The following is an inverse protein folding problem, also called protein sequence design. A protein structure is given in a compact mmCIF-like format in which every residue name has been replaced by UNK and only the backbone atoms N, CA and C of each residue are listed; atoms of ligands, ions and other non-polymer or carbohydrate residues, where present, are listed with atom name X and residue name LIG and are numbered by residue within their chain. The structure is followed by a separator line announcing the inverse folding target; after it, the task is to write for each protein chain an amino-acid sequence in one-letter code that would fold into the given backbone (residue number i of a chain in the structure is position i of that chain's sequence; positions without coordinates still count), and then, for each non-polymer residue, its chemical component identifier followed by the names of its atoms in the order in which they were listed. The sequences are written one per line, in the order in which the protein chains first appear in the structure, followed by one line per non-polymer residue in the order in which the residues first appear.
data_IF_285390731590
#
_entry.id   IF_285390731590
#
_cell.length_a   1.000
_cell.length_b   1.000
_cell.length_c   1.000
_cell.angle_alpha   90.00
_cell.angle_beta   90.00
_cell.angle_gamma   90.00
#
_symmetry.space_group_name_H-M   'P 1'
#
loop_
_entity.id
_entity.type
_entity.pdbx_description
1 polymer ?
#
# COMPACT_ATOMS: atom_id res chain seq x y z
N UNK A 1 -7.84 3.49 4.33
CA UNK A 1 -6.36 3.75 3.77
C UNK A 1 -5.33 3.65 5.20
N UNK A 2 -4.05 3.25 4.87
CA UNK A 2 -2.89 2.64 5.63
C UNK A 2 -2.31 3.57 5.23
N UNK A 3 -1.33 4.49 6.45
CA UNK A 3 -0.28 5.35 6.08
C UNK A 3 1.22 4.49 6.65
N UNK A 4 1.87 4.19 5.92
CA UNK A 4 3.08 3.61 6.34
C UNK A 4 4.26 4.46 6.53
N UNK A 5 4.78 5.17 7.68
CA UNK A 5 5.26 6.29 7.79
C UNK A 5 6.76 6.29 7.65
N UNK A 6 7.07 4.66 7.80
CA UNK A 6 8.53 4.34 7.99
C UNK A 6 8.98 4.83 6.50
N UNK A 7 8.06 4.18 5.46
CA UNK A 7 8.31 4.37 3.50
C UNK A 7 7.77 6.12 3.23
N UNK A 8 7.36 6.86 4.22
CA UNK A 8 6.44 7.77 3.52
C UNK A 8 5.71 7.65 2.41
N UNK A 9 4.86 6.20 2.83
CA UNK A 9 3.52 5.70 1.61
C UNK A 9 2.21 5.86 1.95
N UNK A 10 1.35 6.16 1.80
CA UNK A 10 -0.03 5.69 1.81
C UNK A 10 -0.80 4.75 0.88
N UNK A 11 -1.62 4.11 1.53
CA UNK A 11 -1.83 2.83 0.80
C UNK A 11 -3.76 2.87 0.52
N UNK A 12 -4.03 2.69 -0.06
CA UNK A 12 -5.69 2.93 -0.54
C UNK A 12 -6.19 1.48 -1.03
N UNK A 13 -7.15 0.71 -0.59
CA UNK A 13 -7.74 -0.61 -0.70
C UNK A 13 -8.50 -0.32 -1.94
N UNK A 14 -8.89 -1.11 -2.79
CA UNK A 14 -10.16 -0.91 -3.89
C UNK A 14 -10.16 -2.52 -4.01
N UNK A 15 -11.40 -3.24 -3.58
CA UNK A 15 -11.54 -4.38 -3.33
C UNK A 15 -12.47 -4.54 -4.45
N UNK A 16 -13.12 -3.94 -5.07
CA UNK A 16 -14.08 -4.12 -6.97
C UNK A 16 -12.67 -3.89 -7.76
N UNK A 17 -11.51 -3.79 -8.03
CA UNK A 17 -10.61 -4.23 -9.30
C UNK A 17 -9.31 -5.37 -8.56
N UNK A 18 -9.63 -5.45 -7.18
CA UNK A 18 -8.53 -6.34 -6.56
C UNK A 18 -7.31 -5.49 -6.36
N UNK A 19 -6.69 -4.38 -6.36
CA UNK A 19 -5.23 -3.33 -6.27
C UNK A 19 -5.41 -3.02 -4.87
N UNK A 20 -3.78 -2.24 -5.04
CA UNK A 20 -3.62 -1.45 -4.23
C UNK A 20 -2.98 -0.36 -4.82
N UNK A 21 -3.46 0.79 -3.97
CA UNK A 21 -2.88 2.20 -4.37
C UNK A 21 -2.11 2.21 -3.70
N UNK A 22 -1.31 3.43 -3.93
CA UNK A 22 0.14 3.64 -3.12
C UNK A 22 0.12 5.03 -3.45
N UNK A 23 0.84 6.04 -2.62
CA UNK A 23 0.99 7.25 -2.98
C UNK A 23 1.77 7.77 -1.76
N UNK A 24 3.15 8.58 -2.53
CA UNK A 24 3.98 9.31 -1.49
C UNK A 24 3.40 10.15 -0.56
N UNK A 25 4.42 10.28 0.49
CA UNK A 25 3.70 11.11 1.65
C UNK A 25 5.04 12.37 1.42
N UNK A 26 4.51 13.51 1.13
CA UNK A 26 5.62 15.13 0.94
C UNK A 26 5.00 15.41 2.13
N UNK A 27 5.97 16.27 2.97
CA UNK A 27 5.73 17.64 4.07
C UNK A 27 4.43 17.14 4.90
N UNK A 28 4.25 15.59 5.23
CA UNK A 28 2.86 15.22 5.83
C UNK A 28 1.87 15.41 5.31
N UNK A 29 1.57 15.46 3.65
CA UNK A 29 -0.03 15.58 2.64
C UNK A 29 0.99 14.27 2.03
N UNK A 30 -0.47 13.58 1.51
CA UNK A 30 0.11 12.95 0.66
C UNK A 30 -0.37 13.71 -0.75
N UNK A 31 0.46 12.96 -1.45
CA UNK A 31 0.74 13.52 -2.70
C UNK A 31 -0.25 12.85 -3.97
N UNK A 32 -1.49 13.09 -4.10
CA UNK A 32 -2.16 12.29 -4.83
C UNK A 32 -2.14 12.30 -6.45
N UNK A 33 -1.11 13.28 -6.70
CA UNK A 33 -0.26 12.75 -8.07
C UNK A 33 0.67 11.80 -8.26
N UNK A 34 1.19 11.21 -7.28
CA UNK A 34 1.91 9.96 -7.22
C UNK A 34 1.60 8.92 -7.04
N UNK A 35 0.01 8.73 -7.54
CA UNK A 35 -0.75 7.36 -7.37
C UNK A 35 -0.30 6.50 -8.67
N UNK A 36 0.22 4.75 -7.88
CA UNK A 36 0.72 4.22 -8.41
C UNK A 36 0.20 2.84 -7.84
N UNK A 37 0.12 1.96 -8.70
CA UNK A 37 -0.05 -0.04 -8.07
C UNK A 37 0.96 -0.06 -7.22
N UNK A 38 0.32 -0.17 -6.55
CA UNK A 38 1.48 -1.44 -5.28
C UNK A 38 1.89 -2.46 -5.93
N UNK A 39 2.98 -3.11 -5.96
CA UNK A 39 3.42 -4.28 -6.75
C UNK A 39 4.18 -5.30 -6.23
N UNK A 40 5.51 -4.46 -5.43
CA UNK A 40 6.50 -5.47 -4.93
C UNK A 40 6.44 -4.67 -3.07
N UNK A 41 6.59 -5.32 -2.20
CA UNK A 41 6.64 -4.97 -0.68
C UNK A 41 7.81 -5.67 0.13
N UNK A 42 8.68 -5.44 0.56
CA UNK A 42 9.31 -6.30 1.86
C UNK A 42 8.39 -6.98 2.88
N UNK A 43 9.01 -7.65 3.47
CA UNK A 43 7.68 -8.56 4.58
C UNK A 43 7.38 -7.26 5.75
N UNK A 44 7.99 -6.25 6.16
CA UNK A 44 7.51 -5.40 7.17
C UNK A 44 6.20 -4.62 6.32
N UNK A 45 5.88 -4.57 5.52
CA UNK A 45 5.34 -3.64 4.31
C UNK A 45 3.65 -4.56 4.30
N UNK A 46 4.63 -5.69 3.61
CA UNK A 46 3.40 -7.08 4.14
C UNK A 46 2.31 -7.58 4.88
N UNK A 47 3.00 -7.47 5.92
CA UNK A 47 2.82 -7.70 7.73
C UNK A 47 1.77 -6.59 8.10
N UNK A 48 2.30 -5.19 7.65
CA UNK A 48 0.91 -4.00 7.63
C UNK A 48 0.14 -4.18 7.21
N UNK A 49 0.36 -4.54 5.92
CA UNK A 49 -0.81 -4.65 5.00
C UNK A 49 -2.07 -5.46 5.21
N UNK A 50 -1.85 -6.86 4.96
CA UNK A 50 -2.11 -7.71 5.67
C UNK A 50 -3.13 -7.61 7.13
N UNK A 51 -2.29 -6.93 7.99
CA UNK A 51 -3.04 -7.08 9.38
C UNK A 51 -4.17 -5.55 9.40
N UNK A 52 -3.55 -4.48 8.85
CA UNK A 52 -4.41 -3.31 8.46
C UNK A 52 -6.06 -3.74 7.66
N UNK A 53 -5.98 -4.35 6.16
CA UNK A 53 -6.97 -4.41 5.48
C UNK A 53 -7.79 -5.82 5.85
N UNK A 54 -7.19 -6.86 6.65
CA UNK A 54 -7.36 -8.40 6.75
C UNK A 54 -7.41 -9.07 5.49
N UNK A 55 -6.63 -8.80 4.77
CA UNK A 55 -6.30 -9.09 3.43
C UNK A 55 -4.83 -10.09 2.94
N UNK A 56 -4.74 -11.19 2.08
CA UNK A 56 -3.40 -10.87 1.82
C UNK A 56 -3.21 -10.60 0.61
N UNK A 57 -1.71 -9.71 0.78
CA UNK A 57 -1.63 -8.79 -0.12
C UNK A 57 -1.42 -9.27 -1.71
N UNK A 58 -0.67 -10.64 -2.22
CA UNK A 58 -1.20 -11.36 -2.99
C UNK A 58 -1.98 -11.53 -3.63
N UNK A 59 -3.74 -11.75 -2.95
CA UNK A 59 -4.65 -11.66 -3.81
C UNK A 59 -5.05 -10.42 -4.69
N UNK A 60 -4.33 -8.95 -3.99
CA UNK A 60 -4.13 -7.85 -4.90
C UNK A 60 -3.07 -7.86 -5.55
N UNK A 61 -2.24 -8.75 -6.32
CA UNK A 61 -1.06 -8.33 -7.01
C UNK A 61 0.02 -8.01 -6.64
N UNK A 62 0.43 -7.79 -5.12
CA UNK A 62 1.56 -7.38 -4.37
C UNK A 62 2.09 -8.54 -4.28
N UNK A 63 3.66 -8.72 -4.49
CA UNK A 63 4.79 -9.92 -4.28
C UNK A 63 5.42 -9.50 -3.35
N UNK A 64 6.25 -10.16 -2.39
CA UNK A 64 6.91 -9.95 -1.64
C UNK A 64 8.41 -10.33 -1.70
N UNK A 65 9.32 -9.28 -1.93
CA UNK A 65 10.50 -9.48 -2.26
C UNK A 65 11.83 -9.56 -1.15
#
# INVERSE_FOLDING_TARGET
MLIVKEYLTAIKLDEENKLLFAYDIKNNFIDEQSEGILSEVNELMYQKIASHFHIKPEDFGVQMV
#
